data_IF_306095583622
#
_entry.id   IF_306095583622
#
_cell.length_a   1.000
_cell.length_b   1.000
_cell.length_c   1.000
_cell.angle_alpha   90.00
_cell.angle_beta   90.00
_cell.angle_gamma   90.00
#
_symmetry.space_group_name_H-M   'P 1'
#
loop_
_entity.id
_entity.type
_entity.pdbx_description
1 polymer ?
#
# COMPACT_ATOMS: atom_id res chain seq x y z
N UNK A 1 4.07 12.01 -13.86
CA UNK A 1 4.05 13.50 -13.60
C UNK A 1 4.69 13.90 -14.91
N UNK A 2 4.88 14.41 -16.13
CA UNK A 2 5.56 14.62 -17.40
C UNK A 2 5.48 15.80 -17.50
N UNK A 3 6.77 16.64 -18.32
CA UNK A 3 6.46 17.92 -18.47
C UNK A 3 7.84 18.45 -19.48
N UNK A 4 7.57 19.52 -20.75
CA UNK A 4 8.57 19.83 -21.29
C UNK A 4 8.52 21.49 -21.61
N UNK A 5 7.70 21.67 -22.71
CA UNK A 5 6.98 23.37 -23.24
C UNK A 5 5.62 23.37 -22.80
N UNK A 6 6.09 24.83 -22.41
CA UNK A 6 4.93 25.54 -22.01
C UNK A 6 3.95 26.00 -22.97
N UNK A 7 4.29 25.92 -24.30
CA UNK A 7 3.95 26.88 -25.59
C UNK A 7 4.00 25.64 -26.99
N UNK A 8 3.10 25.55 -27.69
CA UNK A 8 2.99 24.98 -28.59
C UNK A 8 4.18 25.03 -29.73
N UNK A 9 4.62 25.91 -29.87
CA UNK A 9 5.56 26.61 -30.87
C UNK A 9 7.05 26.63 -30.14
N UNK A 10 7.17 26.50 -29.00
CA UNK A 10 8.46 26.55 -28.79
C UNK A 10 9.26 25.20 -28.52
N UNK A 11 10.56 24.79 -28.76
CA UNK A 11 11.33 23.64 -28.53
C UNK A 11 11.47 23.81 -27.13
N UNK A 12 11.30 22.93 -26.08
CA UNK A 12 12.08 22.70 -24.99
C UNK A 12 13.57 22.48 -24.38
N UNK A 13 14.37 23.21 -24.13
CA UNK A 13 15.48 23.08 -23.55
C UNK A 13 16.17 21.79 -22.78
N UNK A 14 14.46 21.53 -22.18
CA UNK A 14 14.95 20.42 -21.16
C UNK A 14 13.33 18.99 -21.25
N UNK A 15 13.44 17.91 -21.79
CA UNK A 15 11.96 16.88 -20.65
C UNK A 15 11.99 16.10 -19.30
N UNK A 16 10.78 15.91 -18.77
CA UNK A 16 11.24 15.21 -17.88
C UNK A 16 9.83 14.33 -17.35
N UNK A 17 10.19 13.24 -16.52
CA UNK A 17 9.62 12.60 -16.25
C UNK A 17 9.21 11.75 -14.82
N UNK A 18 8.22 11.80 -14.05
CA UNK A 18 8.27 11.25 -12.93
C UNK A 18 7.64 9.33 -13.09
N UNK A 19 8.34 8.58 -12.70
CA UNK A 19 7.80 7.05 -12.77
C UNK A 19 7.86 6.70 -11.34
N UNK A 20 6.64 6.42 -10.71
CA UNK A 20 6.08 5.46 -9.69
C UNK A 20 6.36 4.08 -10.14
N UNK A 21 7.14 3.46 -9.31
CA UNK A 21 7.26 1.68 -9.41
C UNK A 21 6.81 1.08 -8.05
N UNK A 22 5.84 0.19 -8.09
CA UNK A 22 5.15 -0.73 -6.85
C UNK A 22 6.10 -1.90 -6.91
N UNK A 23 7.23 -2.03 -6.05
CA UNK A 23 8.09 -3.44 -6.13
C UNK A 23 7.52 -4.03 -4.88
N UNK A 24 7.77 -5.59 -5.91
CA UNK A 24 7.06 -6.68 -5.10
C UNK A 24 7.75 -7.07 -3.65
N UNK A 25 8.08 -7.28 -2.59
CA UNK A 25 8.74 -7.69 -1.67
C UNK A 25 9.72 -9.41 -2.22
N UNK A 26 10.89 -9.03 -1.94
CA UNK A 26 12.11 -9.86 -2.24
C UNK A 26 12.91 -9.17 -3.45
N UNK A 27 12.08 -7.96 -3.95
CA UNK A 27 12.93 -6.99 -5.54
C UNK A 27 14.22 -6.34 -4.43
N UNK A 28 15.19 -5.90 -5.21
CA UNK A 28 15.87 -4.83 -4.88
C UNK A 28 15.77 -3.85 -5.42
N UNK A 29 15.68 -2.57 -5.25
CA UNK A 29 15.05 -1.71 -5.60
C UNK A 29 16.87 -0.50 -5.89
N UNK A 30 17.32 -0.66 -5.64
CA UNK A 30 18.66 -0.48 -6.32
C UNK A 30 19.34 -1.14 -7.31
N UNK A 31 19.11 -2.40 -7.72
CA UNK A 31 19.21 -3.42 -9.03
C UNK A 31 18.16 -2.54 -9.63
N UNK A 32 16.95 -2.39 -9.40
CA UNK A 32 15.96 -2.16 -10.61
C UNK A 32 15.81 -1.09 -11.28
N UNK A 33 16.87 0.16 -10.14
CA UNK A 33 17.16 1.66 -10.43
C UNK A 33 18.53 1.29 -11.66
N UNK A 34 19.36 0.65 -11.51
CA UNK A 34 20.13 0.04 -12.48
C UNK A 34 19.65 -0.81 -13.80
N UNK A 35 18.76 -1.54 -13.73
CA UNK A 35 17.88 -2.21 -14.42
C UNK A 35 17.36 -1.01 -15.50
N UNK A 36 16.44 0.38 -15.18
CA UNK A 36 16.32 1.16 -16.03
C UNK A 36 17.40 2.10 -16.56
N UNK A 37 18.16 2.46 -15.75
CA UNK A 37 19.44 3.08 -16.60
C UNK A 37 19.73 2.43 -17.52
N UNK A 38 20.30 0.96 -17.52
CA UNK A 38 20.49 -0.14 -18.59
C UNK A 38 20.11 -0.02 -19.53
N UNK A 39 18.45 0.05 -19.45
CA UNK A 39 17.43 -0.06 -20.86
C UNK A 39 16.90 1.44 -21.51
N UNK A 40 17.49 2.44 -20.57
CA UNK A 40 17.50 3.72 -21.33
C UNK A 40 18.90 3.95 -22.31
N UNK A 41 19.65 3.90 -21.62
CA UNK A 41 21.09 3.87 -22.35
C UNK A 41 21.33 4.59 -23.15
N UNK A 42 20.42 5.84 -22.92
CA UNK A 42 20.77 7.68 -23.70
C UNK A 42 21.86 8.02 -23.01
N UNK A 43 23.34 8.88 -23.40
CA UNK A 43 23.78 9.63 -22.68
C UNK A 43 23.18 10.88 -22.17
N UNK A 44 21.92 11.62 -23.24
CA UNK A 44 21.77 12.59 -22.98
C UNK A 44 20.05 12.90 -21.80
N UNK A 45 20.33 11.14 -21.06
CA UNK A 45 18.97 11.05 -20.65
C UNK A 45 19.54 10.94 -19.09
N UNK A 46 19.03 11.19 -18.01
CA UNK A 46 19.62 11.49 -16.45
C UNK A 46 18.64 10.68 -16.03
N UNK A 47 18.95 9.08 -15.68
CA UNK A 47 17.58 8.73 -14.45
C UNK A 47 18.25 8.70 -13.00
N UNK A 48 17.45 9.17 -11.75
CA UNK A 48 18.22 9.29 -10.96
C UNK A 48 16.83 9.25 -9.87
N UNK A 49 16.97 8.32 -8.90
CA UNK A 49 15.54 8.49 -7.69
C UNK A 49 15.53 9.94 -7.04
N UNK A 50 14.36 9.79 -7.51
CA UNK A 50 13.56 11.35 -7.28
C UNK A 50 13.44 11.40 -5.02
N UNK A 51 13.39 10.64 -4.33
CA UNK A 51 13.25 10.41 -2.99
C UNK A 51 14.53 10.45 -2.45
N UNK A 52 15.25 10.77 -1.58
CA UNK A 52 16.52 10.47 -0.02
C UNK A 52 16.60 9.07 -0.38
N UNK A 53 15.50 8.27 0.10
CA UNK A 53 15.67 6.83 0.22
C UNK A 53 15.33 5.90 -0.59
N UNK A 54 15.56 5.01 -0.77
CA UNK A 54 14.79 3.81 -1.40
C UNK A 54 13.86 2.61 -0.56
N UNK A 55 12.81 2.23 -0.37
CA UNK A 55 11.93 1.92 -0.12
C UNK A 55 11.78 0.51 -0.11
N UNK A 56 12.19 -0.48 0.75
CA UNK A 56 12.10 -2.12 0.07
C UNK A 56 10.54 -2.58 0.57
N UNK A 57 10.13 -2.81 -0.52
CA UNK A 57 8.78 -3.67 -0.15
C UNK A 57 8.78 -4.61 1.22
N UNK A 58 7.87 -5.08 1.55
CA UNK A 58 7.97 -6.17 2.57
C UNK A 58 6.48 -6.63 3.07
N UNK A 59 6.08 -7.83 4.01
CA UNK A 59 5.34 -8.56 4.02
C UNK A 59 5.68 -8.53 5.83
N UNK A 60 4.59 -9.00 5.91
CA UNK A 60 3.91 -9.69 7.59
C UNK A 60 3.83 -11.63 6.77
N UNK A 61 4.13 -12.53 7.63
CA UNK A 61 3.73 -13.91 7.23
C UNK A 61 2.26 -13.98 7.49
N UNK A 62 1.96 -14.98 7.24
CA UNK A 62 0.02 -15.18 7.73
C UNK A 62 0.43 -16.85 8.72
N UNK A 63 1.23 -17.44 9.42
CA UNK A 63 1.37 -17.86 10.38
C UNK A 63 1.63 -17.04 12.10
N UNK A 64 0.69 -15.98 11.81
CA UNK A 64 1.12 -15.19 12.81
C UNK A 64 -0.36 -15.60 13.93
N UNK A 65 -0.44 -14.88 15.43
CA UNK A 65 -1.22 -15.42 16.15
C UNK A 65 -2.46 -13.74 15.83
N UNK A 66 -1.86 -12.80 15.47
CA UNK A 66 -2.38 -11.85 14.98
C UNK A 66 -3.34 -12.05 13.41
N UNK A 67 -2.61 -12.59 12.87
CA UNK A 67 -3.27 -13.16 11.40
C UNK A 67 -4.67 -14.07 11.79
N UNK A 68 -4.28 -14.93 12.97
CA UNK A 68 -5.48 -15.94 13.17
C UNK A 68 -6.27 -15.10 13.23
N UNK A 69 -5.99 -14.42 14.53
CA UNK A 69 -7.28 -13.28 15.04
C UNK A 69 -8.02 -12.76 14.28
N UNK A 70 -7.55 -12.41 12.85
CA UNK A 70 -7.86 -11.50 12.14
C UNK A 70 -9.70 -12.36 11.33
N UNK A 71 -8.89 -13.60 11.23
CA UNK A 71 -9.51 -14.88 10.43
C UNK A 71 -10.78 -15.45 11.21
N UNK A 72 -10.44 -15.70 12.73
CA UNK A 72 -11.60 -15.90 13.71
C UNK A 72 -12.41 -15.26 13.60
N UNK A 73 -12.67 -13.84 14.14
CA UNK A 73 -12.88 -12.46 14.11
C UNK A 73 -14.17 -12.43 13.29
N UNK A 74 -13.48 -12.04 11.71
CA UNK A 74 -13.86 -12.07 10.37
C UNK A 74 -14.84 -13.04 10.41
N UNK A 75 -14.53 -14.55 10.57
CA UNK A 75 -15.34 -15.11 10.61
C UNK A 75 -17.09 -14.98 11.40
N UNK A 76 -16.66 -14.49 12.85
CA UNK A 76 -17.59 -14.30 13.79
C UNK A 76 -18.26 -13.36 13.57
N UNK A 77 -18.32 -12.11 12.07
CA UNK A 77 -18.80 -11.33 12.14
C UNK A 77 -19.49 -11.11 10.38
N UNK A 78 -18.50 -11.92 9.69
CA UNK A 78 -19.13 -11.86 8.32
C UNK A 78 -19.35 -13.55 7.70
N UNK A 79 -19.41 -14.48 8.73
CA UNK A 79 -19.82 -15.62 8.30
C UNK A 79 -18.43 -16.34 7.40
N UNK A 80 -18.53 -17.30 6.66
CA UNK A 80 -17.61 -18.35 5.91
C UNK A 80 -16.71 -17.29 4.72
N UNK A 81 -16.93 -16.16 4.97
CA UNK A 81 -15.97 -15.47 4.06
C UNK A 81 -14.52 -16.07 4.11
N UNK A 82 -13.59 -16.22 3.03
CA UNK A 82 -12.39 -16.22 2.77
C UNK A 82 -12.11 -15.14 3.24
N UNK A 83 -10.39 -14.83 4.76
CA UNK A 83 -9.50 -13.89 4.38
C UNK A 83 -8.48 -14.28 3.72
N UNK A 84 -8.22 -13.51 2.72
CA UNK A 84 -7.13 -14.04 1.69
C UNK A 84 -5.88 -12.72 1.79
N UNK A 85 -4.40 -12.69 2.22
CA UNK A 85 -3.62 -11.88 1.88
C UNK A 85 -3.47 -11.34 1.07
N UNK A 86 -3.96 -10.11 1.04
CA UNK A 86 -2.92 -9.28 -0.27
C UNK A 86 -1.73 -7.86 -0.25
N UNK A 87 -1.25 -7.74 -1.29
CA UNK A 87 -0.49 -6.43 -1.01
C UNK A 87 -0.82 -5.26 -1.57
N UNK A 88 -0.92 -4.21 -1.06
CA UNK A 88 -1.83 -3.41 -1.84
C UNK A 88 -0.41 -2.58 -2.32
N UNK A 89 -0.91 -1.62 -3.51
CA UNK A 89 -0.09 -0.82 -3.94
C UNK A 89 -0.17 0.12 -3.48
N UNK A 90 -1.01 1.16 -2.68
CA UNK A 90 -0.85 1.93 -1.60
C UNK A 90 0.50 1.85 -0.66
N UNK A 91 0.54 2.88 0.13
CA UNK A 91 1.12 3.11 1.04
C UNK A 91 0.64 2.92 3.11
N UNK A 92 1.26 2.27 3.56
CA UNK A 92 0.67 2.40 4.95
C UNK A 92 2.26 2.15 6.06
N UNK A 93 2.03 2.39 7.06
CA UNK A 93 3.16 2.94 8.27
C UNK A 93 3.63 1.23 8.55
N UNK A 94 3.11 0.10 8.26
CA UNK A 94 3.38 -1.34 8.53
C UNK A 94 4.40 -1.54 8.03
N UNK A 95 5.31 -0.97 6.45
CA UNK A 95 6.59 -1.16 5.77
C UNK A 95 7.33 -0.39 7.26
N UNK A 96 7.43 0.41 8.01
CA UNK A 96 8.11 0.89 8.96
C UNK A 96 8.05 -0.21 10.03
N UNK A 97 7.22 -0.36 10.60
CA UNK A 97 7.01 -1.22 11.65
C UNK A 97 7.23 -2.94 11.74
N UNK A 98 7.01 -3.11 10.14
CA UNK A 98 7.59 -4.74 10.11
C UNK A 98 9.37 -5.08 10.56
N UNK A 99 10.59 -4.30 10.21
CA UNK A 99 11.63 -4.32 10.52
C UNK A 99 11.75 -4.05 12.28
N UNK A 100 11.24 -3.36 12.95
CA UNK A 100 10.83 -3.42 14.17
C UNK A 100 10.81 -5.25 14.81
N UNK A 101 10.37 -5.99 14.22
CA UNK A 101 9.65 -7.49 14.64
C UNK A 101 8.18 -7.28 14.80
N UNK A 102 7.91 -6.41 14.32
CA UNK A 102 6.39 -6.06 14.57
C UNK A 102 5.54 -6.61 13.36
N UNK A 103 4.54 -8.06 13.82
CA UNK A 103 3.71 -8.17 12.57
C UNK A 103 2.69 -7.20 12.13
N UNK A 104 2.39 -7.24 11.27
CA UNK A 104 1.64 -5.79 10.57
C UNK A 104 0.98 -5.95 10.08
N UNK A 105 -0.26 -6.03 9.28
CA UNK A 105 -1.35 -5.93 8.39
C UNK A 105 -2.07 -5.06 8.02
N UNK A 106 -2.39 -4.49 6.69
CA UNK A 106 -3.86 -3.52 6.34
C UNK A 106 -4.93 -4.41 7.32
N UNK A 107 -5.70 -3.64 8.04
CA UNK A 107 -7.32 -5.00 7.95
C UNK A 107 -8.20 -3.48 8.37
N UNK A 108 -9.06 -3.43 7.69
CA UNK A 108 -10.02 -2.66 7.50
C UNK A 108 -11.51 -3.23 8.30
N UNK A 109 -11.63 -3.21 9.52
CA UNK A 109 -13.00 -3.94 10.16
C UNK A 109 -14.44 -3.37 9.70
N UNK A 110 -14.50 -3.16 8.40
CA UNK A 110 -15.43 -2.69 8.13
C UNK A 110 -15.83 -3.68 6.74
N UNK A 111 -17.19 -3.15 6.09
CA UNK A 111 -17.40 -3.85 4.19
C UNK A 111 -17.54 -2.13 3.76
N UNK A 112 -17.11 -1.96 2.85
CA UNK A 112 -17.34 -1.16 1.41
C UNK A 112 -18.15 -1.18 0.31
N UNK A 113 -18.74 -0.61 -0.47
CA UNK A 113 -19.54 -0.85 -1.73
C UNK A 113 -18.27 -0.52 -2.43
N UNK A 114 -18.51 -1.26 -3.81
CA UNK A 114 -17.71 -0.43 -4.44
C UNK A 114 -17.49 1.22 -4.87
N UNK A 115 -18.31 1.73 -4.80
CA UNK A 115 -18.64 3.46 -4.75
C UNK A 115 -18.16 3.61 -3.43
N UNK A 116 -17.68 3.66 -2.45
CA UNK A 116 -17.50 3.91 -1.19
C UNK A 116 -16.22 3.13 -1.00
N UNK A 117 -15.27 2.49 -1.49
CA UNK A 117 -14.10 2.29 -1.75
C UNK A 117 -13.48 3.33 -3.12
N UNK A 118 -14.43 3.49 -3.90
CA UNK A 118 -13.56 3.81 -5.54
C UNK A 118 -13.73 5.52 -4.33
N UNK A 119 -14.18 5.84 -3.76
CA UNK A 119 -14.07 7.93 -3.06
C UNK A 119 -12.76 7.66 -2.11
N UNK A 120 -12.26 6.68 -2.01
CA UNK A 120 -11.10 6.59 -0.92
C UNK A 120 -9.92 7.91 -1.66
N UNK A 121 -9.79 9.12 -0.77
CA UNK A 121 -8.63 10.44 -1.63
C UNK A 121 -9.80 11.11 -2.47
N UNK A 122 -11.28 10.86 -2.73
CA UNK A 122 -11.92 11.44 -3.63
C UNK A 122 -12.66 12.72 -3.06
N UNK A 123 -13.55 12.88 -3.80
CA UNK A 123 -14.51 13.96 -3.32
C UNK A 123 -15.77 12.68 -2.67
N UNK A 124 -16.32 13.70 -1.46
CA UNK A 124 -17.16 13.05 -1.15
C UNK A 124 -17.00 11.63 -0.75
N UNK A 125 -15.97 11.01 -0.12
CA UNK A 125 -15.65 10.39 0.82
C UNK A 125 -16.35 10.09 1.94
N UNK A 126 -17.03 9.17 2.40
CA UNK A 126 -18.00 8.73 3.09
C UNK A 126 -18.01 6.89 3.24
N UNK A 127 -18.27 6.99 3.96
CA UNK A 127 -19.17 5.32 4.87
C UNK A 127 -20.25 5.61 5.73
N UNK A 128 -20.72 3.60 5.00
CA UNK A 128 -22.27 3.94 5.91
C UNK A 128 -21.98 4.19 7.55
N UNK A 129 -22.83 4.86 8.23
CA UNK A 129 -23.11 4.67 9.46
C UNK A 129 -23.23 3.25 10.05
N UNK A 130 -23.97 2.55 9.85
CA UNK A 130 -23.62 1.42 10.19
C UNK A 130 -22.17 0.74 10.72
N UNK A 131 -21.63 0.56 9.65
CA UNK A 131 -20.13 0.30 9.70
C UNK A 131 -19.28 1.22 10.45
N UNK A 132 -19.40 1.97 10.18
CA UNK A 132 -18.69 3.55 11.44
C UNK A 132 -19.10 2.82 13.26
N UNK A 133 -20.01 2.44 13.39
CA UNK A 133 -20.73 1.62 14.42
C UNK A 133 -20.23 0.40 14.80
N UNK A 134 -20.00 -0.51 14.36
CA UNK A 134 -19.35 -2.17 14.17
C UNK A 134 -18.16 -1.80 14.10
N UNK A 135 -17.58 -1.29 13.05
CA UNK A 135 -16.02 -1.26 13.14
C UNK A 135 -15.34 -1.46 14.60
N UNK A 136 -15.36 -0.06 15.38
CA UNK A 136 -14.87 -0.34 16.63
C UNK A 136 -14.41 -1.70 17.79
N UNK A 137 -15.61 -2.04 17.47
CA UNK A 137 -16.03 -3.73 18.14
C UNK A 137 -15.29 -4.59 17.49
N UNK A 138 -15.20 -4.71 16.45
CA UNK A 138 -14.29 -5.43 15.55
C UNK A 138 -12.85 -5.57 15.95
N UNK A 139 -12.49 -4.83 15.48
CA UNK A 139 -11.36 -4.08 16.27
C UNK A 139 -10.71 -4.44 17.72
N UNK A 140 -11.39 -4.47 18.34
CA UNK A 140 -11.14 -4.46 19.80
C UNK A 140 -11.43 -6.18 19.85
N UNK A 141 -12.26 -6.57 19.25
CA UNK A 141 -12.42 -8.31 19.08
C UNK A 141 -10.97 -8.46 18.91
N UNK A 142 -10.58 -8.27 17.40
CA UNK A 142 -9.51 -8.65 17.36
C UNK A 142 -8.27 -8.42 17.98
N UNK A 143 -7.75 -7.30 18.95
CA UNK A 143 -6.88 -6.93 19.75
C UNK A 143 -6.53 -7.83 20.84
N UNK A 144 -8.20 -7.79 21.76
CA UNK A 144 -8.59 -8.71 23.00
C UNK A 144 -7.98 -10.17 22.65
N UNK A 145 -8.58 -10.85 21.13
CA UNK A 145 -7.89 -12.06 21.00
C UNK A 145 -6.65 -12.16 20.92
N UNK A 146 -5.75 -11.20 20.74
CA UNK A 146 -4.34 -11.54 20.88
C UNK A 146 -3.43 -11.03 21.89
N UNK A 147 -4.20 -10.06 22.78
CA UNK A 147 -3.57 -9.75 24.13
C UNK A 147 -3.98 -10.32 24.91
N UNK A 148 -5.02 -10.91 24.92
CA UNK A 148 -5.94 -11.59 26.30
C UNK A 148 -5.22 -12.72 26.91
N UNK A 149 -5.08 -12.98 28.24
CA UNK A 149 -4.25 -14.03 28.54
C UNK A 149 -4.63 -15.30 28.13
#
# INVERSE_FOLDING_TARGET
MLGGSQQTNVIPPEAWANVDVRLLPGADPKEFLETIRRVVNDPNVTVELESAEFRVANSSPTDTALYSAIREVTRAYFGAVPVAPRITSGYTENQRYRPLSIHAYGYSPYTATEEEGSAEHGNDERVRVEELRRAPKILYDVVTRVAAP
#
